data_IF_225079731095
#
_entry.id   IF_225079731095
#
_cell.length_a   1.000
_cell.length_b   1.000
_cell.length_c   1.000
_cell.angle_alpha   90.00
_cell.angle_beta   90.00
_cell.angle_gamma   90.00
#
_symmetry.space_group_name_H-M   'P 1'
#
loop_
_entity.id
_entity.type
_entity.pdbx_description
1 polymer ?
#
# COMPACT_ATOMS: atom_id res chain seq x y z
N UNK A 1 -64.36 1.85 16.92
CA UNK A 1 -62.95 2.06 17.54
C UNK A 1 -62.47 2.80 17.56
N UNK A 2 -61.85 3.62 19.16
CA UNK A 2 -61.37 4.67 19.61
C UNK A 2 -59.94 4.97 19.14
N UNK A 3 -60.31 5.94 17.94
CA UNK A 3 -58.62 7.03 17.70
C UNK A 3 -57.65 7.33 18.37
N UNK A 4 -57.98 7.51 19.28
CA UNK A 4 -57.27 8.30 20.44
C UNK A 4 -56.17 7.25 21.27
N UNK A 5 -56.98 6.19 21.52
CA UNK A 5 -56.21 4.93 21.99
C UNK A 5 -55.03 4.19 20.61
N UNK A 6 -55.66 4.67 19.53
CA UNK A 6 -55.10 3.38 18.44
C UNK A 6 -53.67 4.53 17.96
N UNK A 7 -54.14 6.02 18.21
CA UNK A 7 -52.70 7.10 18.09
C UNK A 7 -51.59 6.72 19.46
N UNK A 8 -52.40 6.24 20.34
CA UNK A 8 -51.42 6.35 21.84
C UNK A 8 -50.50 5.02 21.69
N UNK A 9 -51.03 4.05 21.18
CA UNK A 9 -50.26 2.74 21.19
C UNK A 9 -49.35 2.68 20.25
N UNK A 10 -49.75 3.91 19.10
CA UNK A 10 -48.64 4.13 17.63
C UNK A 10 -48.02 4.96 18.27
N UNK A 11 -47.75 6.05 19.54
CA UNK A 11 -46.48 6.56 19.79
C UNK A 11 -45.59 5.82 20.65
N UNK A 12 -46.25 5.11 21.60
CA UNK A 12 -45.78 4.20 22.72
C UNK A 12 -44.71 3.08 21.59
N UNK A 13 -45.48 2.15 21.15
CA UNK A 13 -44.72 1.63 20.16
C UNK A 13 -43.74 2.24 19.22
N UNK A 14 -43.62 3.63 18.73
CA UNK A 14 -42.76 4.11 18.15
C UNK A 14 -41.27 4.79 19.00
N UNK A 15 -42.28 5.18 20.13
CA UNK A 15 -41.04 5.31 21.52
C UNK A 15 -40.22 4.25 21.50
N UNK A 16 -40.61 2.58 21.96
CA UNK A 16 -39.97 1.94 22.43
C UNK A 16 -39.23 1.16 21.27
N UNK A 17 -39.46 1.06 20.08
CA UNK A 17 -38.88 0.90 18.96
C UNK A 17 -37.75 1.69 19.04
N UNK A 18 -37.70 3.11 18.95
CA UNK A 18 -36.67 3.81 19.04
C UNK A 18 -35.59 4.16 19.69
N UNK A 19 -35.91 3.38 21.17
CA UNK A 19 -35.36 3.15 22.13
C UNK A 19 -34.48 1.88 21.98
N UNK A 20 -34.75 0.78 21.72
CA UNK A 20 -34.53 -0.55 21.12
C UNK A 20 -33.46 -0.59 20.13
N UNK A 21 -34.22 -0.15 19.12
CA UNK A 21 -33.06 0.37 17.89
C UNK A 21 -31.91 0.96 18.67
N UNK A 22 -32.08 1.94 19.13
CA UNK A 22 -30.57 2.72 19.39
C UNK A 22 -29.89 2.41 20.41
N UNK A 23 -30.34 1.85 21.30
CA UNK A 23 -29.46 0.69 22.08
C UNK A 23 -29.03 -0.49 21.64
N UNK A 24 -29.35 -0.88 20.36
CA UNK A 24 -28.90 -1.63 19.57
C UNK A 24 -27.67 -1.45 19.22
N UNK A 25 -28.62 -0.20 18.14
CA UNK A 25 -27.44 0.96 17.34
C UNK A 25 -26.18 1.19 18.31
N UNK A 26 -26.26 1.52 19.31
CA UNK A 26 -25.12 1.81 19.91
C UNK A 26 -24.24 0.89 20.55
N UNK A 27 -24.77 -0.43 20.58
CA UNK A 27 -24.24 -1.69 21.28
C UNK A 27 -23.11 -1.91 20.57
N UNK A 28 -24.19 -1.75 18.99
CA UNK A 28 -22.93 -2.85 17.68
C UNK A 28 -22.02 -1.96 17.88
N UNK A 29 -22.45 -0.42 17.30
CA UNK A 29 -21.34 0.35 17.24
C UNK A 29 -20.27 0.55 18.50
N UNK A 30 -20.26 0.07 19.60
CA UNK A 30 -19.32 -0.09 20.73
C UNK A 30 -18.60 -1.22 20.48
N UNK A 31 -19.34 -2.66 20.19
CA UNK A 31 -19.01 -3.37 19.88
C UNK A 31 -17.87 -3.58 18.75
N UNK A 32 -18.24 -3.05 17.85
CA UNK A 32 -17.27 -2.63 16.58
C UNK A 32 -15.79 -1.95 16.66
N UNK A 33 -15.87 -0.48 17.53
CA UNK A 33 -14.87 0.17 17.82
C UNK A 33 -13.98 -0.99 18.88
N UNK A 34 -14.70 -1.46 19.46
CA UNK A 34 -13.79 -2.50 20.65
C UNK A 34 -13.20 -3.74 19.70
N UNK A 35 -13.80 -4.12 18.79
CA UNK A 35 -13.42 -5.40 18.02
C UNK A 35 -11.94 -4.54 16.86
N UNK A 36 -12.43 -3.45 16.74
CA UNK A 36 -11.48 -2.79 15.81
C UNK A 36 -9.90 -2.11 16.63
N UNK A 37 -10.47 -1.72 18.00
CA UNK A 37 -9.13 -1.45 18.38
C UNK A 37 -8.15 -2.90 18.83
N UNK A 38 -9.01 -3.83 19.11
CA UNK A 38 -8.58 -5.15 19.43
C UNK A 38 -7.46 -5.22 18.40
N UNK A 39 -8.22 -5.51 17.25
CA UNK A 39 -7.58 -5.80 16.38
C UNK A 39 -6.29 -5.24 15.84
N UNK A 40 -6.74 -3.99 16.00
CA UNK A 40 -5.70 -3.04 15.44
C UNK A 40 -4.30 -3.24 16.49
N UNK A 41 -4.49 -3.35 17.64
CA UNK A 41 -3.40 -3.83 18.81
C UNK A 41 -2.81 -4.82 18.57
N UNK A 42 -3.81 -5.41 17.99
CA UNK A 42 -3.31 -7.04 17.77
C UNK A 42 -1.72 -7.18 16.25
N UNK A 43 -2.23 -6.25 15.75
CA UNK A 43 -1.28 -6.00 14.50
C UNK A 43 0.24 -5.44 14.52
N UNK A 44 0.00 -4.73 15.98
CA UNK A 44 1.36 -3.95 16.82
C UNK A 44 2.55 -5.47 16.40
N UNK A 45 3.59 -5.28 16.15
CA UNK A 45 4.41 -6.76 16.77
C UNK A 45 5.29 -6.65 18.38
N UNK A 46 4.30 -5.21 19.34
CA UNK A 46 4.30 -5.77 20.31
C UNK A 46 6.01 -5.45 21.09
N UNK A 47 6.59 -5.63 19.96
CA UNK A 47 8.46 -5.88 20.21
C UNK A 47 8.79 -4.91 19.27
N UNK A 48 9.83 -3.90 20.00
CA UNK A 48 10.85 -2.95 19.44
C UNK A 48 11.63 -3.76 17.63
N UNK A 49 11.34 -2.98 16.90
CA UNK A 49 11.77 -3.63 15.68
C UNK A 49 13.46 -3.23 15.31
N UNK A 50 14.45 -3.60 14.72
CA UNK A 50 15.75 -3.80 14.70
C UNK A 50 15.71 -2.28 13.08
N UNK A 51 17.01 -1.49 13.54
CA UNK A 51 17.05 -0.40 12.85
C UNK A 51 16.83 -0.87 11.20
N UNK A 52 16.96 -2.01 10.85
CA UNK A 52 17.22 -2.55 9.23
C UNK A 52 15.82 -3.00 8.88
N UNK A 53 15.16 -3.71 9.82
CA UNK A 53 13.71 -3.79 9.85
C UNK A 53 12.89 -2.28 9.27
N UNK A 54 12.90 -1.56 10.29
CA UNK A 54 12.26 -0.32 10.29
C UNK A 54 12.61 0.10 9.21
N UNK A 55 13.85 0.33 7.99
CA UNK A 55 14.32 0.84 7.70
C UNK A 55 13.64 0.47 6.33
N UNK A 56 13.65 -1.45 6.13
CA UNK A 56 13.01 -2.21 4.91
C UNK A 56 11.64 -1.59 5.42
N UNK A 57 10.80 -1.26 6.13
CA UNK A 57 9.38 -1.02 5.81
C UNK A 57 9.19 0.15 5.38
N UNK A 58 9.84 1.41 5.56
CA UNK A 58 9.88 2.32 5.22
C UNK A 58 10.26 2.44 3.68
N UNK A 59 11.21 1.80 3.30
CA UNK A 59 11.62 1.59 1.55
C UNK A 59 10.38 0.86 1.03
N UNK A 60 9.47 0.14 2.06
CA UNK A 60 8.42 -0.65 0.99
C UNK A 60 7.36 0.48 1.20
N UNK A 61 7.15 1.13 2.02
CA UNK A 61 6.41 2.14 2.40
C UNK A 61 6.24 3.23 1.07
N UNK A 62 7.43 3.67 0.46
CA UNK A 62 7.58 5.08 -0.69
C UNK A 62 6.74 3.84 -1.93
N UNK A 63 7.00 2.50 -2.05
CA UNK A 63 6.78 1.85 -2.99
C UNK A 63 5.18 1.61 -3.35
N UNK A 64 4.07 1.74 -2.18
CA UNK A 64 3.04 2.01 -1.81
C UNK A 64 2.31 2.98 -2.98
N UNK A 65 3.06 3.99 -3.29
CA UNK A 65 2.60 5.49 -4.20
C UNK A 65 2.18 4.55 -5.91
N UNK A 66 2.81 3.52 -5.88
CA UNK A 66 2.77 3.24 -7.35
C UNK A 66 1.44 2.32 -7.44
N UNK A 67 0.52 2.00 -6.20
CA UNK A 67 -0.11 1.03 -5.57
C UNK A 67 -1.43 1.49 -5.30
N UNK A 68 -2.56 0.71 -3.79
CA UNK A 68 -2.87 1.53 -2.61
C UNK A 68 -2.13 1.85 -1.75
N UNK A 69 -2.14 3.16 -1.43
CA UNK A 69 -1.67 3.54 -0.04
C UNK A 69 -2.41 3.35 0.64
N UNK A 70 -1.77 1.92 1.63
CA UNK A 70 -2.14 1.90 3.08
C UNK A 70 -2.68 2.92 4.29
N UNK A 71 -3.58 2.43 5.17
CA UNK A 71 -4.39 2.97 6.08
C UNK A 71 -3.64 2.28 7.41
N UNK A 72 -2.71 3.13 8.10
CA UNK A 72 -2.46 3.08 9.70
C UNK A 72 -3.82 3.93 10.72
N UNK A 73 -5.28 3.64 9.99
CA UNK A 73 -5.95 3.58 11.50
C UNK A 73 -7.11 2.51 10.52
N UNK A 74 -8.03 2.46 11.64
CA UNK A 74 -9.62 1.90 11.09
C UNK A 74 -10.13 2.85 10.60
N UNK A 75 -10.94 2.70 9.59
CA UNK A 75 -11.99 3.75 8.96
C UNK A 75 -12.89 4.38 10.01
N UNK A 76 -13.02 4.24 11.26
CA UNK A 76 -13.81 4.97 12.41
C UNK A 76 -12.20 6.01 13.04
N UNK A 77 -11.48 6.15 12.51
CA UNK A 77 -10.21 6.99 12.79
C UNK A 77 -9.64 7.88 11.85
N UNK A 78 -10.75 8.20 10.47
CA UNK A 78 -10.40 9.00 9.34
C UNK A 78 -11.31 10.37 9.61
N UNK A 79 -11.65 10.73 10.96
CA UNK A 79 -12.45 12.10 11.43
C UNK A 79 -11.34 13.03 11.14
N UNK A 80 -11.78 14.34 10.59
CA UNK A 80 -10.98 15.51 10.38
C UNK A 80 -9.94 15.62 11.87
N UNK A 81 -10.35 15.26 12.54
CA UNK A 81 -9.73 15.76 14.13
C UNK A 81 -8.60 14.33 14.12
N UNK A 82 -8.72 13.69 14.02
CA UNK A 82 -7.74 12.14 14.13
C UNK A 82 -7.07 12.01 12.78
N UNK A 83 -7.12 12.99 11.58
CA UNK A 83 -5.94 12.80 11.09
C UNK A 83 -4.71 12.46 10.81
N UNK A 84 -4.15 13.00 12.38
CA UNK A 84 -3.00 12.76 13.17
C UNK A 84 -2.69 11.13 13.68
N UNK A 85 -3.73 10.48 13.88
CA UNK A 85 -3.75 9.43 14.49
C UNK A 85 -3.39 8.26 12.97
N UNK A 86 -3.29 8.51 12.53
CA UNK A 86 -2.72 7.63 11.00
C UNK A 86 -1.24 7.80 11.15
N UNK A 87 -0.77 8.68 10.80
CA UNK A 87 0.84 9.19 10.81
C UNK A 87 1.47 8.59 12.37
N UNK A 88 0.66 8.67 13.33
CA UNK A 88 1.30 8.14 14.69
C UNK A 88 1.26 6.72 14.87
N UNK A 89 0.10 6.19 13.99
CA UNK A 89 -0.03 4.74 13.85
C UNK A 89 0.65 4.22 12.85
N UNK A 90 1.37 4.65 11.91
CA UNK A 90 2.38 4.70 10.78
C UNK A 90 3.48 4.39 11.60
N UNK A 91 3.94 4.99 12.60
CA UNK A 91 5.06 5.72 13.30
C UNK A 91 5.57 4.31 14.21
N UNK A 92 4.32 4.55 14.99
CA UNK A 92 3.91 2.53 15.97
C UNK A 92 4.08 1.38 15.39
N UNK A 93 3.50 1.46 14.23
CA UNK A 93 3.33 -0.17 13.30
C UNK A 93 5.08 -0.02 12.90
N UNK A 94 5.86 0.77 12.27
CA UNK A 94 6.89 0.91 11.80
C UNK A 94 7.90 0.49 12.97
N UNK A 95 7.94 1.08 14.23
CA UNK A 95 8.84 0.47 15.16
C UNK A 95 8.19 -0.39 15.98
N UNK A 96 7.24 -0.88 15.66
CA UNK A 96 6.67 -2.50 16.08
C UNK A 96 5.94 -2.31 17.53
N UNK A 97 6.31 -1.15 18.41
CA UNK A 97 5.83 -0.75 19.64
C UNK A 97 5.10 0.73 19.53
N UNK A 98 4.28 0.92 20.55
CA UNK A 98 3.43 2.52 20.95
C UNK A 98 4.55 3.53 21.39
N UNK A 99 5.04 3.81 20.17
CA UNK A 99 6.33 4.79 20.36
C UNK A 99 5.58 6.42 20.46
N UNK A 100 4.41 6.73 20.18
CA UNK A 100 3.81 8.14 19.94
C UNK A 100 2.10 7.72 20.94
N UNK A 101 1.98 8.90 21.17
CA UNK A 101 0.29 8.76 21.83
C UNK A 101 -0.66 9.44 20.76
N UNK A 102 -1.54 8.54 20.49
CA UNK A 102 -2.76 9.44 19.55
C UNK A 102 -2.95 10.73 20.36
N UNK A 103 -2.87 11.93 19.77
CA UNK A 103 -3.32 13.02 19.45
C UNK A 103 -3.99 13.57 18.31
N UNK A 104 -5.43 14.68 18.62
CA UNK A 104 -5.29 15.64 17.47
C UNK A 104 -4.39 16.38 16.83
N UNK A 105 -4.16 16.52 16.00
CA UNK A 105 -2.75 17.08 15.23
C UNK A 105 -2.18 18.64 16.35
N UNK A 106 -2.90 19.18 16.50
CA UNK A 106 -2.46 20.37 17.19
C UNK A 106 -2.16 19.92 18.81
N UNK A 107 -2.57 18.91 18.94
CA UNK A 107 -1.84 18.13 20.54
C UNK A 107 -0.92 17.72 20.26
N UNK A 108 -0.17 17.09 19.61
CA UNK A 108 0.53 16.39 18.84
C UNK A 108 1.66 16.43 20.05
N UNK A 109 2.18 17.68 19.81
CA UNK A 109 3.67 17.69 20.25
C UNK A 109 3.56 17.56 22.46
N UNK A 110 2.41 18.34 22.88
CA UNK A 110 1.68 18.56 24.41
C UNK A 110 1.97 16.44 24.46
N UNK A 111 0.80 15.45 23.56
CA UNK A 111 1.08 14.58 23.92
C UNK A 111 2.13 13.61 23.75
N UNK A 112 3.33 13.92 23.33
CA UNK A 112 4.59 13.25 22.84
C UNK A 112 5.61 13.78 23.32
N UNK A 113 5.87 15.01 23.97
CA UNK A 113 6.97 15.81 24.53
C UNK A 113 8.16 15.28 25.06
N UNK A 114 8.09 14.18 25.68
CA UNK A 114 8.96 12.89 26.35
C UNK A 114 9.57 12.25 24.98
N UNK A 115 8.60 12.16 23.52
CA UNK A 115 9.19 10.87 23.12
C UNK A 115 9.40 11.86 21.56
N UNK A 116 9.89 13.27 21.83
CA UNK A 116 9.59 13.67 20.22
C UNK A 116 10.98 14.33 20.71
N UNK A 117 11.60 15.08 19.54
CA UNK A 117 12.70 16.11 19.69
C UNK A 117 12.13 16.93 18.52
N UNK A 118 12.02 18.17 18.91
CA UNK A 118 11.47 19.73 18.02
C UNK A 118 12.92 19.98 17.40
N UNK A 119 13.37 19.61 15.97
CA UNK A 119 14.25 19.98 15.14
C UNK A 119 13.37 21.11 14.76
N UNK A 120 12.65 21.92 14.32
CA UNK A 120 12.30 22.94 13.35
C UNK A 120 11.28 23.51 14.13
N UNK A 121 10.78 24.48 14.07
CA UNK A 121 9.50 25.46 14.89
C UNK A 121 9.72 26.93 14.13
N UNK A 122 7.87 27.52 13.16
CA UNK A 122 7.65 28.46 12.70
C UNK A 122 6.62 28.86 12.92
N UNK A 123 5.63 28.83 14.47
CA UNK A 123 4.84 28.82 15.00
C UNK A 123 4.62 30.50 15.01
N UNK A 124 6.07 31.36 15.25
CA UNK A 124 5.97 32.51 15.67
C UNK A 124 6.18 33.47 13.83
N UNK A 125 5.77 32.67 12.59
CA UNK A 125 5.62 33.10 11.73
C UNK A 125 4.03 33.12 11.19
N UNK A 126 3.18 32.46 12.07
CA UNK A 126 1.89 32.86 11.62
C UNK A 126 0.83 33.56 13.05
N UNK A 127 0.14 33.97 12.84
CA UNK A 127 -0.90 34.93 13.51
C UNK A 127 -2.00 34.64 13.69
N UNK A 128 -2.72 34.92 14.59
CA UNK A 128 -4.47 34.54 15.20
C UNK A 128 -5.08 36.40 14.38
N UNK A 129 -6.14 35.63 13.68
CA UNK A 129 -6.79 37.21 13.16
C UNK A 129 -8.42 36.38 12.95
N UNK A 130 -9.06 37.23 14.09
CA UNK A 130 -10.09 36.98 14.43
C UNK A 130 -10.16 35.02 14.65
N UNK A 131 -11.37 34.14 14.16
CA UNK A 131 -11.40 33.05 14.22
C UNK A 131 -10.33 32.21 13.50
N UNK A 132 -9.04 33.03 12.55
CA UNK A 132 -8.12 31.96 11.58
C UNK A 132 -7.03 32.07 11.86
N UNK A 133 -6.17 31.32 11.52
CA UNK A 133 -4.33 30.97 11.44
C UNK A 133 -3.94 31.47 10.13
N UNK A 134 -3.35 32.49 10.41
CA UNK A 134 -2.90 32.94 9.03
C UNK A 134 -1.47 33.41 9.24
N UNK A 135 -0.46 33.15 7.78
CA UNK A 135 0.72 33.45 7.92
C UNK A 135 1.23 35.01 7.74
N UNK A 136 2.10 35.56 8.35
CA UNK A 136 2.36 37.03 8.86
C UNK A 136 2.90 36.81 7.13
N UNK A 137 3.78 36.27 6.96
CA UNK A 137 4.52 36.06 5.60
C UNK A 137 4.68 34.97 4.63
N UNK A 138 3.98 35.25 3.08
CA UNK A 138 4.17 34.20 2.51
C UNK A 138 5.57 33.46 1.79
N UNK A 139 6.38 32.58 3.01
CA UNK A 139 7.36 32.50 2.41
C UNK A 139 7.76 31.04 1.37
N UNK A 140 7.82 30.97 0.53
CA UNK A 140 8.71 30.17 0.19
C UNK A 140 10.16 29.06 0.76
N UNK A 141 9.08 27.96 0.61
CA UNK A 141 9.81 26.49 2.15
C UNK A 141 10.15 26.19 1.21
N UNK A 142 11.04 25.23 1.36
CA UNK A 142 12.24 24.47 0.95
C UNK A 142 12.66 23.65 2.18
N UNK A 143 11.95 22.35 2.02
CA UNK A 143 11.81 21.10 3.13
C UNK A 143 13.06 20.95 2.89
N UNK A 144 13.50 20.67 1.63
CA UNK A 144 14.36 19.41 0.90
C UNK A 144 16.00 20.01 1.75
N UNK A 145 15.97 21.34 1.76
CA UNK A 145 17.04 22.24 2.25
C UNK A 145 17.12 22.05 4.05
N UNK A 146 16.17 22.46 4.60
CA UNK A 146 15.84 22.14 6.25
C UNK A 146 16.39 20.10 6.01
N UNK A 147 15.93 19.63 5.24
CA UNK A 147 16.17 18.51 5.41
C UNK A 147 17.87 17.97 5.31
N UNK A 148 18.25 18.66 4.82
CA UNK A 148 20.17 18.67 4.30
C UNK A 148 20.81 19.52 5.57
N UNK A 149 20.22 20.00 6.56
CA UNK A 149 20.70 20.48 7.45
C UNK A 149 20.26 20.43 9.03
N UNK A 150 19.62 19.31 9.40
CA UNK A 150 19.42 19.51 11.06
C UNK A 150 19.09 17.72 11.84
N UNK A 151 20.44 17.60 12.34
CA UNK A 151 20.99 16.13 12.95
C UNK A 151 22.97 16.01 13.11
N UNK A 152 23.18 16.01 14.13
CA UNK A 152 24.60 15.52 14.30
C UNK A 152 25.38 16.78 13.67
N UNK A 153 25.58 17.81 14.32
CA UNK A 153 25.96 19.13 13.80
C UNK A 153 24.50 19.87 13.37
N UNK A 154 23.19 19.47 12.91
CA UNK A 154 22.07 19.70 12.40
C UNK A 154 22.36 19.21 10.92
N UNK A 155 21.90 18.01 10.29
CA UNK A 155 21.67 17.35 9.33
C UNK A 155 20.16 16.16 9.52
N UNK A 156 19.18 16.53 8.87
CA UNK A 156 18.26 15.41 8.70
C UNK A 156 18.88 14.32 8.24
N UNK A 157 18.67 13.21 8.60
CA UNK A 157 19.00 11.86 8.36
C UNK A 157 18.11 11.00 7.92
N UNK A 158 18.28 10.40 6.57
CA UNK A 158 17.66 9.25 6.61
C UNK A 158 17.57 8.24 7.67
N UNK A 159 18.44 8.60 8.73
CA UNK A 159 18.28 7.32 9.35
C UNK A 159 17.21 7.48 10.43
N UNK A 160 16.68 7.99 10.90
CA UNK A 160 15.63 8.31 11.48
C UNK A 160 14.31 8.35 11.34
N UNK A 161 13.25 8.55 12.02
CA UNK A 161 12.07 9.13 11.89
C UNK A 161 11.29 10.52 12.06
N UNK A 162 11.08 10.98 10.82
CA UNK A 162 10.41 12.68 11.05
C UNK A 162 9.54 12.80 10.82
N UNK A 163 8.26 13.60 12.13
CA UNK A 163 7.09 13.76 11.79
C UNK A 163 6.80 15.62 11.01
N UNK A 164 6.10 15.86 10.34
CA UNK A 164 5.90 16.97 9.97
C UNK A 164 4.57 17.38 10.15
N UNK A 165 4.51 18.97 11.20
CA UNK A 165 3.25 19.59 11.66
C UNK A 165 3.10 20.32 10.68
N UNK A 166 1.81 20.19 10.00
CA UNK A 166 1.29 21.64 8.88
C UNK A 166 0.15 21.76 9.18
N UNK A 167 0.00 23.15 8.52
CA UNK A 167 -1.62 23.90 8.76
C UNK A 167 -1.90 24.18 7.51
N UNK A 168 -3.14 23.89 7.02
CA UNK A 168 -3.72 24.10 6.16
C UNK A 168 -4.39 25.67 6.14
N UNK A 169 -4.01 26.39 4.60
CA UNK A 169 -4.91 27.81 4.37
C UNK A 169 -6.22 27.46 5.65
N UNK A 170 -6.80 28.36 5.79
CA UNK A 170 -8.81 28.43 5.64
C UNK A 170 -9.33 27.18 6.62
N UNK A 171 -8.57 26.45 6.71
CA UNK A 171 -9.04 25.10 8.15
C UNK A 171 -10.18 25.31 8.23
N UNK A 172 -11.43 24.48 8.98
CA UNK A 172 -12.42 24.74 9.78
C UNK A 172 -11.72 24.34 11.39
N UNK A 173 -10.90 23.54 11.28
CA UNK A 173 -10.21 23.60 12.92
C UNK A 173 -9.69 24.93 13.31
N UNK A 174 -9.32 25.91 12.38
CA UNK A 174 -8.68 26.74 13.33
C UNK A 174 -9.25 27.44 14.48
N UNK A 175 -10.46 27.26 14.33
CA UNK A 175 -11.18 27.94 15.88
C UNK A 175 -10.91 26.50 16.98
N UNK A 176 -10.77 25.44 16.69
CA UNK A 176 -10.24 24.45 17.49
C UNK A 176 -8.90 24.78 18.29
N UNK A 177 -7.74 25.08 17.01
CA UNK A 177 -6.47 25.29 17.50
C UNK A 177 -6.48 26.36 18.30
N UNK A 178 -7.12 27.61 17.99
CA UNK A 178 -7.14 28.54 19.01
C UNK A 178 -7.64 28.61 20.41
N UNK A 179 -8.71 27.41 20.45
CA UNK A 179 -9.43 27.65 21.53
C UNK A 179 -8.69 26.18 22.22
N UNK A 180 -7.22 25.63 21.14
CA UNK A 180 -7.20 24.71 22.38
C UNK A 180 -5.51 25.16 22.92
N UNK A 181 -5.02 26.20 22.58
CA UNK A 181 -3.99 27.06 22.63
C UNK A 181 -2.90 26.32 22.63
N UNK A 182 -2.77 25.56 21.58
CA UNK A 182 -1.96 24.53 20.86
C UNK A 182 -0.93 24.28 19.78
N UNK A 183 -0.47 23.41 19.58
CA UNK A 183 0.26 23.51 17.80
C UNK A 183 -0.43 23.95 16.75
N UNK A 184 -0.38 24.86 16.55
CA UNK A 184 -1.29 25.64 15.04
C UNK A 184 -1.03 24.66 14.09
N UNK A 185 -0.24 23.63 13.96
CA UNK A 185 -0.59 22.93 12.89
C UNK A 185 -1.97 21.78 12.67
N UNK A 186 -2.64 21.89 11.54
CA UNK A 186 -3.53 20.64 11.59
C UNK A 186 -3.63 19.47 11.28
N UNK A 187 -2.47 19.08 10.57
CA UNK A 187 -2.47 17.85 10.26
C UNK A 187 -1.05 17.09 10.40
N UNK A 188 -0.77 16.16 10.07
CA UNK A 188 0.53 15.43 10.17
C UNK A 188 1.30 14.84 9.10
N UNK A 189 2.61 14.86 8.66
CA UNK A 189 3.16 13.99 7.65
C UNK A 189 3.97 12.87 8.17
N UNK A 190 4.42 11.87 8.43
CA UNK A 190 5.43 11.12 8.23
C UNK A 190 6.70 11.28 6.78
N UNK A 191 7.61 11.50 7.03
CA UNK A 191 8.69 11.56 6.42
C UNK A 191 9.49 10.02 6.30
N UNK A 192 9.09 9.91 4.60
CA UNK A 192 9.86 8.46 4.71
C UNK A 192 11.46 8.53 4.01
N UNK A 193 12.02 9.58 3.89
CA UNK A 193 13.57 9.74 3.21
C UNK A 193 13.79 10.36 1.47
N UNK A 194 14.44 10.08 1.20
CA UNK A 194 15.02 10.47 -0.13
C UNK A 194 15.23 9.52 -1.44
N UNK A 195 14.23 9.43 -2.07
CA UNK A 195 14.61 8.15 -3.70
C UNK A 195 13.90 9.47 -4.71
N UNK A 196 14.82 8.87 -5.51
CA UNK A 196 14.90 9.69 -6.93
C UNK A 196 15.06 10.87 -7.00
N UNK A 197 16.33 11.47 -6.03
CA UNK A 197 16.80 12.54 -5.75
C UNK A 197 15.82 13.34 -4.84
N UNK A 198 14.60 13.34 -5.08
CA UNK A 198 13.46 13.91 -4.46
C UNK A 198 13.05 13.41 -2.79
N UNK A 199 12.52 14.27 -1.64
CA UNK A 199 12.17 13.81 -0.13
C UNK A 199 10.29 13.33 -0.73
N UNK A 200 9.84 12.14 -0.01
CA UNK A 200 9.01 11.66 0.31
C UNK A 200 7.92 12.00 1.49
N UNK A 201 6.62 12.16 1.71
CA UNK A 201 6.18 11.64 2.63
C UNK A 201 5.11 11.01 2.67
N UNK A 202 4.44 10.47 3.97
CA UNK A 202 3.37 9.98 4.07
C UNK A 202 2.16 10.28 4.66
N UNK A 203 0.91 10.81 4.35
CA UNK A 203 -0.30 11.63 5.05
C UNK A 203 -1.29 11.40 4.70
N UNK A 204 -2.53 11.91 5.82
CA UNK A 204 -3.35 11.92 5.27
C UNK A 204 -4.42 13.12 4.42
N UNK A 205 -4.84 12.78 3.60
CA UNK A 205 -5.51 14.08 2.17
C UNK A 205 -6.77 14.43 2.18
N UNK A 206 -7.33 15.03 2.85
CA UNK A 206 -9.07 14.96 3.20
C UNK A 206 -9.31 16.44 1.47
N UNK A 207 -9.25 15.91 0.69
CA UNK A 207 -9.34 16.65 -0.89
C UNK A 207 -11.14 16.36 -1.00
N UNK A 208 -11.79 18.07 -0.50
CA UNK A 208 -13.23 18.29 -0.65
C UNK A 208 -13.57 18.02 -2.17
N UNK A 209 -12.64 18.54 -2.82
CA UNK A 209 -13.05 18.58 -4.58
C UNK A 209 -12.90 16.86 -5.17
N UNK A 210 -12.16 16.15 -4.32
CA UNK A 210 -12.42 14.84 -4.40
C UNK A 210 -12.59 13.80 -3.76
N UNK A 211 -13.73 13.74 -3.02
CA UNK A 211 -14.27 13.20 -2.41
C UNK A 211 -14.42 11.54 -1.86
N UNK A 212 -14.16 10.98 -3.85
CA UNK A 212 -13.74 9.79 -3.79
C UNK A 212 -12.16 9.45 -3.82
N UNK A 213 -11.62 10.25 -3.57
CA UNK A 213 -10.15 10.31 -4.19
C UNK A 213 -9.62 9.11 -2.64
N UNK A 214 -8.88 8.33 -2.80
CA UNK A 214 -7.79 7.51 -1.65
C UNK A 214 -6.78 8.77 -0.70
N UNK A 215 -7.83 8.78 0.56
CA UNK A 215 -7.07 9.81 1.26
C UNK A 215 -6.11 9.82 1.83
N UNK A 216 -4.89 8.42 1.69
CA UNK A 216 -3.76 7.95 1.87
C UNK A 216 -3.07 8.65 0.92
N UNK A 217 -1.97 9.32 1.23
CA UNK A 217 -0.82 9.53 -0.19
C UNK A 217 0.80 9.25 0.36
N UNK A 218 1.13 9.57 -0.69
CA UNK A 218 2.56 9.20 -0.55
C UNK A 218 3.07 10.34 -1.88
N UNK A 219 3.29 11.81 -1.53
CA UNK A 219 3.85 12.60 -2.53
C UNK A 219 5.25 13.04 -2.24
N UNK A 220 5.22 13.81 -3.35
CA UNK A 220 6.95 14.81 -3.08
C UNK A 220 6.74 15.82 -2.23
N UNK A 221 7.36 15.89 -1.43
CA UNK A 221 7.63 16.91 -0.53
C UNK A 221 8.81 17.74 -0.52
N UNK A 222 9.17 17.76 -1.92
CA UNK A 222 10.56 18.57 -2.16
C UNK A 222 10.32 18.93 -3.83
N UNK A 223 10.30 20.48 -4.13
CA UNK A 223 10.20 20.69 -5.47
C UNK A 223 11.26 20.19 -6.13
N UNK A 224 11.11 20.12 -7.54
CA UNK A 224 12.31 20.02 -8.65
C UNK A 224 11.50 21.08 -9.57
N UNK A 225 12.50 22.02 -10.07
CA UNK A 225 11.85 22.74 -11.55
C UNK A 225 10.70 23.67 -11.39
N UNK A 226 10.11 24.19 -10.08
CA UNK A 226 9.41 24.92 -10.00
C UNK A 226 7.68 25.08 -9.66
N UNK A 227 7.58 23.15 -10.40
CA UNK A 227 6.91 22.88 -9.67
C UNK A 227 6.58 21.90 -8.23
N UNK A 228 6.00 22.35 -7.62
CA UNK A 228 5.33 21.62 -6.01
C UNK A 228 3.79 20.60 -6.41
N UNK A 229 4.61 19.44 -6.10
CA UNK A 229 3.75 18.18 -6.22
C UNK A 229 2.63 18.10 -5.50
N UNK A 230 2.64 18.64 -3.68
CA UNK A 230 2.07 19.15 -2.79
C UNK A 230 1.03 20.66 -3.02
N UNK A 231 0.17 20.17 -3.01
CA UNK A 231 -0.85 21.80 -2.89
C UNK A 231 -0.34 22.54 -2.66
N UNK A 232 -0.29 24.42 -3.03
CA UNK A 232 0.03 25.25 -2.21
C UNK A 232 -0.82 25.77 -1.28
N UNK A 233 -1.45 24.91 -0.98
CA UNK A 233 -2.39 24.91 0.12
C UNK A 233 -1.87 24.90 1.66
N UNK A 234 -0.75 24.22 2.27
CA UNK A 234 -0.50 24.36 3.32
C UNK A 234 0.68 24.86 3.83
N UNK A 235 1.26 25.27 5.23
CA UNK A 235 2.67 25.64 5.23
C UNK A 235 3.20 24.77 6.30
N UNK A 236 4.02 24.34 6.21
CA UNK A 236 4.62 23.60 7.03
C UNK A 236 5.29 24.45 8.83
N UNK A 237 5.05 24.19 9.51
CA UNK A 237 4.80 24.49 10.80
C UNK A 237 5.57 24.03 11.88
N UNK A 238 5.91 22.65 12.13
CA UNK A 238 7.01 22.12 12.90
C UNK A 238 7.65 20.82 12.30
N UNK A 239 8.77 20.09 12.35
CA UNK A 239 9.23 19.15 12.63
C UNK A 239 10.10 18.46 13.56
N UNK A 240 9.52 17.48 14.13
CA UNK A 240 9.61 16.60 15.40
C UNK A 240 10.53 14.99 15.09
N UNK A 241 11.47 15.30 15.84
CA UNK A 241 12.57 13.59 15.45
C UNK A 241 11.48 12.77 16.19
N UNK A 242 11.15 11.36 15.94
CA UNK A 242 10.55 10.82 16.69
C UNK A 242 12.14 10.22 17.37
N UNK A 243 11.84 10.10 18.90
CA UNK A 243 13.41 9.23 19.78
C UNK A 243 13.86 8.41 19.76
N UNK A 244 14.71 7.44 19.44
CA UNK A 244 15.38 6.01 19.25
C UNK A 244 14.97 5.31 17.88
N UNK A 245 14.58 6.20 17.32
CA UNK A 245 14.01 5.63 15.97
C UNK A 245 15.37 5.58 14.68
N UNK A 246 15.94 5.78 15.59
CA UNK A 246 17.68 4.83 14.15
C UNK A 246 17.54 3.79 13.47
N UNK A 247 17.76 3.97 12.13
CA UNK A 247 17.40 3.39 11.51
C UNK A 247 19.10 3.24 10.96
N UNK A 248 19.76 1.74 10.27
CA UNK A 248 20.61 1.55 9.73
C UNK A 248 21.15 2.20 8.18
N UNK A 249 22.25 3.26 7.88
CA UNK A 249 22.33 3.94 6.82
C UNK A 249 22.31 2.73 5.74
N UNK A 250 22.93 1.84 5.37
CA UNK A 250 22.80 0.37 4.85
C UNK A 250 21.60 0.00 4.15
N UNK A 251 21.17 0.11 3.08
CA UNK A 251 20.36 0.02 2.24
C UNK A 251 20.08 -1.67 1.96
N UNK A 252 19.32 -2.34 2.73
CA UNK A 252 19.14 -3.95 2.66
C UNK A 252 19.99 -4.64 3.75
N UNK A 253 20.79 -4.43 4.83
CA UNK A 253 21.66 -4.87 5.42
C UNK A 253 20.81 -5.32 6.40
N UNK A 254 19.41 -6.15 6.64
CA UNK A 254 18.74 -6.82 7.38
C UNK A 254 17.38 -7.37 7.08
N UNK A 255 16.51 -8.32 7.97
CA UNK A 255 15.64 -8.91 7.50
C UNK A 255 14.47 -7.84 6.47
N UNK A 256 14.69 -8.15 5.12
CA UNK A 256 13.37 -7.48 4.39
C UNK A 256 12.06 -7.65 5.21
N UNK A 257 11.51 -6.76 5.94
CA UNK A 257 10.03 -6.61 6.20
C UNK A 257 9.65 -5.90 5.02
N UNK A 258 8.56 -6.64 4.91
CA UNK A 258 7.73 -5.66 3.47
C UNK A 258 6.10 -5.74 4.17
N UNK A 259 5.39 -4.20 3.88
CA UNK A 259 4.17 -4.03 4.05
C UNK A 259 3.32 -4.52 3.18
N UNK A 260 2.24 -5.62 3.22
CA UNK A 260 1.54 -6.02 2.13
C UNK A 260 -0.17 -5.16 2.52
N UNK A 261 -0.41 -5.05 1.88
CA UNK A 261 -1.78 -4.80 1.57
C UNK A 261 -2.72 -5.77 0.36
N UNK A 262 -3.74 -6.14 1.26
CA UNK A 262 -4.72 -7.58 0.81
C UNK A 262 -5.81 -7.25 0.61
N UNK A 263 -6.40 -5.94 1.35
CA UNK A 263 -8.30 -5.63 1.65
C UNK A 263 -8.39 -5.02 0.06
N UNK A 264 -9.40 -4.77 0.24
CA UNK A 264 -10.15 -4.17 -1.30
C UNK A 264 -10.06 -2.55 -1.30
N UNK A 265 -9.79 -1.41 -1.97
CA UNK A 265 -9.59 -0.26 -1.95
C UNK A 265 -10.69 0.41 -1.37
N UNK A 266 -10.75 1.07 -0.82
CA UNK A 266 -11.37 1.60 0.30
C UNK A 266 -12.83 2.11 -0.42
N UNK A 267 -12.91 2.45 -1.56
CA UNK A 267 -13.83 2.83 -2.37
C UNK A 267 -15.16 1.74 -2.53
N UNK A 268 -14.36 0.86 -2.82
CA UNK A 268 -14.89 -0.79 -2.97
C UNK A 268 -15.98 -0.60 -1.84
N UNK A 269 -15.71 -0.72 -1.27
CA UNK A 269 -16.19 -1.69 0.57
C UNK A 269 -17.19 -0.40 0.85
N UNK A 270 -17.27 0.86 0.24
CA UNK A 270 -17.73 1.99 1.06
C UNK A 270 -18.99 2.78 -0.41
N UNK A 271 -19.56 2.16 -1.17
CA UNK A 271 -20.39 1.71 -2.47
C UNK A 271 -21.81 1.22 -1.44
N UNK A 272 -21.92 0.62 -0.63
CA UNK A 272 -22.71 -0.07 -0.19
C UNK A 272 -23.86 0.32 0.69
N UNK A 273 -23.43 1.71 1.48
CA UNK A 273 -24.19 1.62 2.55
C UNK A 273 -24.01 3.46 2.69
N UNK A 274 -24.99 4.68 2.27
CA UNK A 274 -25.74 5.89 2.76
C UNK A 274 -24.26 7.02 2.81
N UNK A 275 -25.12 7.96 2.59
CA UNK A 275 -24.23 9.12 2.12
C UNK A 275 -23.40 9.96 3.12
N UNK A 276 -22.65 10.69 2.86
CA UNK A 276 -21.34 11.42 3.59
C UNK A 276 -22.08 11.88 5.04
N UNK A 277 -21.73 12.11 5.88
CA UNK A 277 -22.17 12.67 7.35
C UNK A 277 -21.30 11.68 8.44
N UNK A 278 -22.21 12.40 9.58
CA UNK A 278 -21.69 11.56 11.24
C UNK A 278 -22.52 10.27 10.72
N UNK A 279 -23.70 10.10 10.59
CA UNK A 279 -24.51 8.94 10.15
C UNK A 279 -23.75 7.49 9.41
N UNK A 280 -23.31 8.06 8.21
CA UNK A 280 -22.02 7.35 7.69
C UNK A 280 -20.63 6.58 8.44
N UNK A 281 -20.39 7.22 9.52
CA UNK A 281 -19.52 6.83 10.26
C UNK A 281 -19.54 6.01 11.18
N UNK A 282 -21.55 6.52 11.50
CA UNK A 282 -21.58 4.98 12.86
C UNK A 282 -21.85 3.82 11.81
N UNK A 283 -22.53 3.96 10.75
CA UNK A 283 -22.71 2.83 9.90
C UNK A 283 -21.53 2.57 9.48
N UNK A 284 -20.29 3.12 8.70
CA UNK A 284 -19.67 1.97 8.60
C UNK A 284 -18.87 1.46 9.49
N UNK A 285 -18.31 1.56 10.28
CA UNK A 285 -18.03 1.00 11.92
C UNK A 285 -18.78 -0.38 12.09
N UNK A 286 -19.82 -0.11 11.89
CA UNK A 286 -21.04 -1.12 12.02
C UNK A 286 -20.88 -2.53 10.86
N UNK A 287 -20.62 -1.84 10.14
CA UNK A 287 -20.62 -2.68 8.63
C UNK A 287 -19.55 -3.25 8.41
N UNK A 288 -18.26 -2.69 8.66
CA UNK A 288 -17.12 -2.81 8.64
C UNK A 288 -17.03 -4.46 9.62
N UNK A 289 -17.78 -3.73 11.01
CA UNK A 289 -17.55 -4.86 12.46
C UNK A 289 -18.21 -6.37 11.83
N UNK A 290 -19.26 -5.85 11.14
CA UNK A 290 -20.19 -7.30 10.50
C UNK A 290 -19.79 -7.76 9.19
N UNK A 291 -19.12 -7.44 8.58
CA UNK A 291 -18.15 -7.72 7.26
C UNK A 291 -16.93 -8.31 7.31
N UNK A 292 -16.26 -8.09 8.41
CA UNK A 292 -14.51 -8.22 8.99
C UNK A 292 -14.54 -8.15 8.02
N UNK A 293 -14.30 -6.42 6.96
CA UNK A 293 -13.56 -6.07 5.37
C UNK A 293 -12.96 -4.74 5.74
N UNK A 294 -13.03 -4.76 7.04
CA UNK A 294 -13.12 -2.71 6.95
C UNK A 294 -11.56 -2.23 7.31
N UNK A 295 -10.78 -3.46 7.48
CA UNK A 295 -9.06 -2.74 7.90
C UNK A 295 -8.14 -2.56 6.45
N UNK A 296 -7.89 -1.35 6.30
CA UNK A 296 -6.89 -1.09 5.53
C UNK A 296 -5.30 -1.45 5.90
N UNK A 297 -5.30 -1.37 6.97
CA UNK A 297 -4.52 -2.05 7.95
C UNK A 297 -2.95 -3.06 7.22
N UNK A 298 -1.97 -2.60 7.18
CA UNK A 298 -0.73 -3.45 6.26
C UNK A 298 -0.85 -4.53 7.17
N UNK A 299 -0.37 -5.45 6.68
CA UNK A 299 0.23 -6.49 7.32
C UNK A 299 1.89 -6.57 7.05
N UNK A 300 2.57 -7.07 8.01
CA UNK A 300 4.35 -7.35 7.56
C UNK A 300 4.35 -9.25 7.26
N UNK A 301 4.98 -8.89 6.24
CA UNK A 301 5.69 -10.80 5.55
C UNK A 301 7.03 -10.58 5.93
N UNK A 302 7.80 -11.31 5.80
CA UNK A 302 9.21 -11.64 5.82
C UNK A 302 9.49 -11.66 4.57
N UNK A 303 10.03 -11.43 3.56
CA UNK A 303 11.00 -12.08 2.29
C UNK A 303 12.17 -12.80 2.00
N UNK A 304 12.16 -13.49 3.21
CA UNK A 304 13.52 -13.88 3.64
C UNK A 304 13.28 -15.02 2.46
N UNK A 305 12.62 -15.98 2.24
CA UNK A 305 12.10 -16.99 1.42
C UNK A 305 12.04 -16.57 -0.12
N UNK A 306 12.23 -17.44 -1.24
CA UNK A 306 12.05 -16.57 -2.76
C UNK A 306 10.90 -16.57 -2.91
N UNK A 307 9.84 -17.41 -2.52
CA UNK A 307 8.38 -16.98 -2.83
C UNK A 307 7.55 -17.19 -1.35
N UNK A 308 6.90 -16.48 -1.62
CA UNK A 308 5.92 -15.28 -0.29
C UNK A 308 4.70 -15.68 -0.59
N UNK A 309 3.92 -16.66 -0.13
CA UNK A 309 2.34 -16.63 -0.43
C UNK A 309 1.73 -15.96 0.83
N UNK A 310 0.78 -14.63 0.10
CA UNK A 310 0.38 -13.73 0.75
C UNK A 310 -1.47 -14.16 1.08
N UNK A 311 -1.69 -15.16 0.19
CA UNK A 311 -3.21 -15.76 -0.48
C UNK A 311 -2.58 -17.11 -0.98
N UNK A 312 -3.36 -18.47 -0.68
CA UNK A 312 -3.50 -19.64 -1.38
C UNK A 312 -2.94 -19.58 -2.59
N UNK A 313 -1.84 -20.39 -2.98
CA UNK A 313 -1.81 -20.57 -4.55
C UNK A 313 -2.89 -20.63 -5.64
N UNK A 314 -3.85 -21.27 -5.01
CA UNK A 314 -4.99 -22.23 -5.74
C UNK A 314 -6.18 -21.16 -5.78
N UNK A 315 -6.06 -19.85 -5.05
CA UNK A 315 -7.57 -19.12 -4.80
C UNK A 315 -7.73 -18.52 -5.92
N UNK A 316 -8.87 -18.27 -5.92
CA UNK A 316 -9.91 -18.29 -7.26
C UNK A 316 -10.97 -17.15 -7.43
N UNK A 317 -11.00 -16.69 -5.76
CA UNK A 317 -12.66 -16.47 -5.30
C UNK A 317 -12.53 -14.62 -5.03
N UNK A 318 -12.09 -13.74 -5.54
CA UNK A 318 -11.89 -12.50 -5.57
C UNK A 318 -11.95 -12.05 -7.23
N UNK A 319 -12.58 -11.08 -6.99
CA UNK A 319 -12.74 -10.17 -8.70
C UNK A 319 -12.51 -9.11 -8.83
N UNK A 320 -11.26 -8.70 -7.68
CA UNK A 320 -10.78 -7.31 -7.93
C UNK A 320 -9.71 -7.02 -8.65
N UNK A 321 -9.59 -6.25 -9.30
CA UNK A 321 -8.10 -5.85 -10.26
C UNK A 321 -7.40 -5.88 -9.56
N UNK A 322 -6.08 -6.50 -9.31
CA UNK A 322 -4.89 -6.01 -9.05
C UNK A 322 -4.81 -6.63 -7.46
N UNK A 323 -5.59 -7.71 -7.11
CA UNK A 323 -5.36 -8.70 -5.32
C UNK A 323 -3.81 -8.63 -5.90
N UNK A 324 -2.75 -8.57 -4.15
CA UNK A 324 -2.00 -9.49 -4.06
C UNK A 324 -2.39 -10.36 -3.83
N UNK A 325 -1.67 -11.58 -4.40
CA UNK A 325 -1.23 -12.87 -4.28
C UNK A 325 0.08 -13.38 -3.78
N UNK A 326 1.18 -12.77 -3.80
CA UNK A 326 2.19 -13.40 -3.07
C UNK A 326 3.42 -12.37 -3.65
N UNK A 327 4.87 -13.03 -3.27
CA UNK A 327 5.84 -12.36 -4.04
C UNK A 327 7.01 -13.48 -4.57
N UNK A 328 7.60 -13.09 -5.50
CA UNK A 328 8.92 -14.01 -5.87
C UNK A 328 10.25 -12.78 -5.96
N UNK A 329 11.09 -12.80 -4.94
CA UNK A 329 12.43 -12.41 -4.46
C UNK A 329 12.00 -11.58 -4.66
N UNK A 330 10.83 -10.83 -4.24
CA UNK A 330 10.40 -9.08 -3.80
C UNK A 330 9.52 -8.79 -4.71
N UNK A 331 9.38 -9.16 -5.73
CA UNK A 331 8.55 -8.76 -6.80
C UNK A 331 6.81 -9.61 -6.77
N UNK A 332 6.28 -8.63 -6.61
CA UNK A 332 4.66 -8.65 -6.21
C UNK A 332 4.05 -9.50 -7.72
N UNK A 333 3.14 -10.77 -7.33
CA UNK A 333 2.48 -10.94 -8.02
C UNK A 333 0.91 -10.75 -7.52
N UNK A 334 0.52 -10.22 -8.98
CA UNK A 334 -0.75 -10.01 -9.21
C UNK A 334 -2.36 -10.48 -9.59
N UNK A 335 -3.08 -10.42 -9.39
CA UNK A 335 -4.46 -11.27 -10.13
C UNK A 335 -4.81 -10.11 -10.36
N UNK A 336 -5.28 -10.60 -12.15
CA UNK A 336 -5.49 -9.56 -13.23
C UNK A 336 -7.43 -10.12 -13.66
N UNK A 337 -8.24 -8.96 -13.38
CA UNK A 337 -9.30 -9.01 -13.71
C UNK A 337 -9.96 -8.34 -14.59
N UNK A 338 -10.73 -8.47 -15.43
CA UNK A 338 -11.33 -7.67 -16.83
C UNK A 338 -10.30 -6.82 -17.53
N UNK A 339 -10.51 -5.67 -17.81
CA UNK A 339 -9.55 -5.15 -19.00
C UNK A 339 -8.15 -4.61 -18.35
N UNK A 340 -7.04 -4.70 -18.74
CA UNK A 340 -6.30 -4.08 -18.17
C UNK A 340 -6.15 -2.65 -18.70
N UNK A 341 -5.17 -1.58 -17.38
CA UNK A 341 -4.53 -0.62 -18.08
C UNK A 341 -3.20 -0.28 -18.06
N UNK A 342 -2.70 0.09 -19.29
CA UNK A 342 -1.05 -0.08 -19.57
C UNK A 342 -0.32 0.93 -18.60
N UNK A 343 0.36 -0.14 -17.96
CA UNK A 343 1.62 0.18 -16.80
C UNK A 343 2.79 0.67 -17.49
N UNK A 344 3.88 1.09 -16.65
CA UNK A 344 5.49 0.75 -17.00
C UNK A 344 6.14 -0.13 -17.53
N UNK A 345 5.38 -1.38 -16.79
CA UNK A 345 6.08 -2.92 -17.71
C UNK A 345 5.02 -3.46 -18.67
N UNK A 346 3.72 -2.98 -18.87
CA UNK A 346 2.81 -3.92 -19.84
C UNK A 346 1.43 -3.26 -18.84
N UNK A 347 0.60 -4.32 -19.35
CA UNK A 347 -0.70 -3.96 -19.59
C UNK A 347 -0.80 -4.67 -18.13
N UNK A 348 -1.31 -3.85 -17.47
CA UNK A 348 -1.29 -4.19 -16.13
C UNK A 348 -1.88 -5.75 -15.21
N UNK A 349 -1.25 -6.60 -14.49
CA UNK A 349 -1.51 -7.57 -14.07
C UNK A 349 -1.42 -8.49 -14.97
N UNK A 350 -0.86 -8.88 -16.34
CA UNK A 350 -0.77 -9.78 -17.11
C UNK A 350 0.26 -10.57 -17.10
N UNK A 351 1.11 -11.62 -17.26
CA UNK A 351 1.63 -12.68 -17.48
C UNK A 351 2.83 -12.05 -18.23
N UNK A 352 2.80 -11.54 -19.16
CA UNK A 352 4.49 -10.62 -19.44
C UNK A 352 4.89 -9.43 -18.94
N UNK A 353 3.19 -8.86 -18.26
CA UNK A 353 3.94 -7.80 -17.74
C UNK A 353 4.90 -8.01 -15.98
N UNK A 354 4.23 -9.42 -15.76
CA UNK A 354 5.38 -9.95 -14.41
C UNK A 354 6.72 -10.13 -15.12
N UNK A 355 7.06 -10.80 -16.04
CA UNK A 355 8.36 -10.75 -16.96
C UNK A 355 9.07 -9.79 -17.07
N UNK A 356 8.69 -9.08 -17.34
CA UNK A 356 8.85 -7.59 -17.86
C UNK A 356 9.31 -7.06 -16.69
N UNK A 357 8.50 -6.89 -15.47
CA UNK A 357 8.37 -6.20 -14.22
C UNK A 357 9.86 -7.10 -13.33
N UNK A 358 9.73 -8.44 -13.80
CA UNK A 358 10.67 -9.14 -12.49
C UNK A 358 12.04 -9.07 -13.06
N UNK A 359 12.23 -8.87 -14.42
CA UNK A 359 13.29 -8.94 -14.94
C UNK A 359 14.50 -7.61 -15.00
N UNK A 360 13.11 -6.48 -15.28
CA UNK A 360 13.68 -4.96 -15.15
C UNK A 360 13.99 -4.62 -13.65
N UNK A 361 13.45 -5.25 -12.64
CA UNK A 361 13.88 -4.81 -11.48
C UNK A 361 14.83 -5.51 -10.22
N UNK A 362 14.64 -6.46 -10.86
CA UNK A 362 15.79 -7.87 -10.10
C UNK A 362 17.40 -8.43 -11.01
N UNK A 363 17.16 -8.19 -12.51
CA UNK A 363 18.08 -8.72 -13.39
C UNK A 363 18.59 -7.41 -14.42
N UNK A 364 17.75 -5.82 -14.14
CA UNK A 364 18.43 -4.94 -14.74
C UNK A 364 18.07 -4.97 -16.31
N UNK A 365 17.37 -5.92 -16.62
CA UNK A 365 17.08 -6.12 -17.87
C UNK A 365 15.86 -5.39 -18.19
N UNK A 366 16.35 -4.06 -19.31
CA UNK A 366 14.86 -3.49 -19.94
C UNK A 366 14.37 -3.48 -20.98
N UNK A 367 15.74 -3.92 -22.36
CA UNK A 367 14.95 -4.15 -23.69
C UNK A 367 13.48 -5.22 -23.77
N UNK A 368 12.74 -4.97 -22.27
CA UNK A 368 11.43 -6.08 -22.80
C UNK A 368 10.21 -5.54 -22.33
N UNK A 369 10.45 -4.00 -22.21
CA UNK A 369 9.60 -2.97 -21.77
C UNK A 369 8.34 -2.58 -22.54
N UNK A 370 6.95 -2.76 -22.36
CA UNK A 370 5.71 -2.90 -22.85
C UNK A 370 5.37 -3.06 -24.03
N UNK A 371 6.17 -4.15 -24.69
CA UNK A 371 6.10 -4.75 -25.81
C UNK A 371 5.58 -6.28 -26.16
N UNK A 372 5.15 -6.64 -26.70
CA UNK A 372 4.79 -8.13 -27.09
C UNK A 372 3.66 -8.98 -26.71
N UNK A 373 3.64 -10.17 -26.99
CA UNK A 373 2.73 -11.58 -26.87
C UNK A 373 3.84 -12.43 -26.10
N UNK A 374 3.42 -13.39 -25.11
CA UNK A 374 3.63 -14.21 -24.31
C UNK A 374 4.86 -14.95 -25.48
N UNK A 375 4.40 -15.57 -26.38
CA UNK A 375 5.05 -16.22 -27.15
C UNK A 375 6.29 -15.30 -28.28
N UNK A 376 6.02 -14.38 -28.15
CA UNK A 376 7.07 -13.46 -28.56
C UNK A 376 8.65 -14.25 -27.80
N UNK A 377 8.28 -13.98 -26.19
CA UNK A 377 9.16 -14.76 -25.51
C UNK A 377 10.32 -15.73 -26.03
N UNK A 378 9.79 -16.71 -27.22
CA UNK A 378 10.16 -18.01 -27.73
C UNK A 378 10.73 -17.30 -29.61
N UNK A 379 9.77 -16.71 -29.58
CA UNK A 379 9.99 -16.47 -31.32
C UNK A 379 10.90 -15.33 -31.72
N UNK A 380 10.66 -14.08 -30.87
CA UNK A 380 11.95 -12.87 -30.92
C UNK A 380 12.96 -12.96 -29.48
N UNK A 381 13.13 -14.69 -28.94
CA UNK A 381 13.81 -14.61 -28.27
C UNK A 381 15.61 -14.26 -28.23
N UNK A 382 15.78 -13.66 -29.36
CA UNK A 382 17.46 -13.70 -29.40
C UNK A 382 17.43 -11.76 -29.47
N UNK A 383 16.05 -11.28 -30.05
CA UNK A 383 16.12 -9.74 -29.91
C UNK A 383 15.58 -9.13 -28.68
N UNK A 384 15.18 -9.98 -28.11
CA UNK A 384 14.84 -10.06 -26.77
C UNK A 384 16.54 -10.44 -25.87
N UNK A 385 16.98 -10.49 -26.50
CA UNK A 385 18.78 -10.81 -25.47
C UNK A 385 18.70 -11.81 -24.55
N UNK A 386 17.67 -12.93 -25.16
CA UNK A 386 17.78 -14.95 -24.77
C UNK A 386 18.18 -15.83 -25.24
N UNK A 387 18.71 -16.36 -24.67
CA UNK A 387 18.96 -18.32 -25.59
C UNK A 387 17.97 -19.17 -25.08
N UNK A 388 17.65 -19.82 -26.28
CA UNK A 388 16.42 -20.54 -26.06
C UNK A 388 16.77 -21.92 -25.66
N UNK A 389 16.13 -22.54 -25.19
CA UNK A 389 16.20 -23.98 -24.95
C UNK A 389 14.83 -25.04 -24.80
N UNK A 390 14.53 -25.64 -26.46
CA UNK A 390 13.46 -26.75 -26.35
C UNK A 390 12.84 -27.12 -25.24
N UNK A 391 11.68 -27.49 -25.27
CA UNK A 391 11.49 -28.54 -24.18
C UNK A 391 12.11 -29.95 -25.02
N UNK A 392 12.60 -30.88 -24.11
CA UNK A 392 13.28 -31.93 -24.35
C UNK A 392 14.99 -31.71 -24.70
N UNK A 393 15.17 -30.13 -24.17
CA UNK A 393 17.10 -30.37 -24.67
C UNK A 393 17.51 -30.96 -23.67
N UNK A 394 18.79 -31.07 -23.73
CA UNK A 394 19.75 -31.57 -22.71
C UNK A 394 19.79 -30.75 -21.05
N UNK A 395 19.51 -29.08 -21.62
CA UNK A 395 19.77 -28.30 -20.52
C UNK A 395 18.38 -28.26 -20.02
N UNK A 396 18.76 -28.63 -17.95
CA UNK A 396 17.43 -28.69 -17.39
C UNK A 396 17.06 -26.92 -17.05
N UNK A 397 16.00 -26.57 -17.21
CA UNK A 397 15.52 -25.23 -16.47
C UNK A 397 16.24 -25.01 -14.89
N UNK A 398 16.01 -23.76 -14.72
CA UNK A 398 16.98 -22.93 -13.63
C UNK A 398 15.87 -21.88 -13.69
N UNK A 399 15.90 -21.85 -11.94
CA UNK A 399 15.35 -20.39 -10.77
C UNK A 399 15.70 -19.23 -12.11
N UNK A 400 14.54 -18.68 -12.25
CA UNK A 400 15.05 -17.32 -13.03
C UNK A 400 14.62 -17.37 -14.69
N UNK A 401 14.87 -18.53 -15.45
CA UNK A 401 13.99 -19.14 -16.73
C UNK A 401 12.42 -18.44 -16.55
N UNK A 402 12.49 -18.41 -17.96
CA UNK A 402 11.15 -17.91 -18.57
C UNK A 402 10.52 -19.58 -19.40
N UNK A 403 9.42 -19.77 -19.00
CA UNK A 403 8.64 -20.83 -19.43
C UNK A 403 7.79 -20.36 -20.13
N UNK A 404 8.08 -20.73 -21.44
CA UNK A 404 7.42 -20.35 -22.32
C UNK A 404 5.83 -21.09 -23.55
N UNK A 405 4.76 -20.93 -23.08
CA UNK A 405 3.91 -21.65 -23.66
C UNK A 405 3.19 -21.30 -24.55
N UNK A 406 2.83 -22.18 -26.09
CA UNK A 406 1.82 -21.61 -26.55
C UNK A 406 1.03 -23.46 -27.44
N UNK A 407 -0.22 -22.60 -27.50
CA UNK A 407 -1.16 -23.81 -27.96
C UNK A 407 -1.37 -23.62 -30.07
N UNK A 408 -0.91 -22.75 -30.41
CA UNK A 408 -0.96 -22.77 -31.79
C UNK A 408 0.19 -23.16 -33.03
N UNK A 409 1.55 -23.04 -31.61
CA UNK A 409 2.75 -23.74 -32.48
C UNK A 409 2.73 -22.14 -33.67
N UNK A 410 2.61 -21.21 -33.69
CA UNK A 410 2.73 -20.22 -34.94
C UNK A 410 3.53 -19.22 -34.69
N UNK A 411 3.96 -18.45 -35.29
CA UNK A 411 5.00 -17.79 -35.48
C UNK A 411 4.67 -16.32 -34.43
N UNK A 412 5.34 -15.44 -33.24
CA UNK A 412 5.17 -14.88 -32.58
C UNK A 412 3.94 -14.05 -33.36
N UNK A 413 2.71 -13.54 -32.53
CA UNK A 413 2.05 -12.27 -32.99
C UNK A 413 1.15 -12.99 -33.98
N UNK A 414 1.09 -14.40 -34.42
CA UNK A 414 0.35 -14.84 -35.07
C UNK A 414 -1.55 -14.76 -35.07
N UNK A 415 -1.51 -14.48 -33.60
CA UNK A 415 -3.03 -14.38 -33.01
C UNK A 415 -3.01 -13.94 -31.74
N UNK A 416 -4.34 -12.61 -31.90
CA UNK A 416 -3.88 -12.26 -30.95
C UNK A 416 -5.11 -12.71 -29.94
N UNK A 417 -5.66 -13.76 -30.47
CA UNK A 417 -6.62 -14.60 -29.90
C UNK A 417 -5.91 -15.87 -29.18
N UNK A 418 -5.07 -16.08 -29.62
CA UNK A 418 -3.88 -17.03 -28.57
C UNK A 418 -2.59 -16.32 -28.17
N UNK A 419 -2.20 -15.27 -27.38
CA UNK A 419 -0.81 -14.75 -27.09
C UNK A 419 0.01 -15.52 -26.89
N UNK A 420 -0.09 -16.79 -26.35
CA UNK A 420 0.35 -18.03 -25.38
C UNK A 420 0.60 -17.54 -24.04
N UNK A 421 1.17 -17.73 -23.23
CA UNK A 421 1.67 -17.94 -21.59
C UNK A 421 3.00 -17.83 -21.34
N UNK A 422 3.35 -17.41 -20.34
CA UNK A 422 4.52 -16.94 -19.88
C UNK A 422 4.71 -17.12 -17.96
N UNK A 423 5.84 -17.93 -17.55
CA UNK A 423 5.96 -18.32 -16.42
C UNK A 423 6.89 -18.34 -16.00
N UNK A 424 7.74 -17.39 -14.55
CA UNK A 424 9.07 -17.51 -14.34
C UNK A 424 9.23 -18.97 -13.40
N UNK A 425 10.53 -19.44 -14.16
CA UNK A 425 10.81 -20.76 -12.74
C UNK A 425 11.31 -20.26 -11.42
N UNK A 426 10.85 -20.70 -10.94
CA UNK A 426 11.38 -20.08 -8.92
C UNK A 426 11.68 -21.31 -8.01
N UNK A 427 11.52 -23.07 -9.04
CA UNK A 427 12.98 -23.49 -8.25
C UNK A 427 12.61 -24.96 -9.34
N UNK A 428 13.51 -26.04 -8.99
CA UNK A 428 13.70 -26.68 -10.12
C UNK A 428 14.06 -28.24 -9.59
N UNK A 429 13.33 -29.32 -9.00
CA UNK A 429 13.93 -30.75 -8.25
C UNK A 429 14.15 -31.62 -9.75
N UNK A 430 14.35 -32.98 -9.12
CA UNK A 430 14.89 -34.11 -10.39
C UNK A 430 13.03 -34.33 -10.69
N UNK A 431 12.35 -34.47 -10.43
CA UNK A 431 10.92 -34.51 -11.12
C UNK A 431 9.85 -33.48 -11.02
N UNK A 432 9.94 -32.35 -10.65
CA UNK A 432 9.36 -30.95 -10.96
C UNK A 432 9.51 -29.80 -11.47
N UNK A 433 9.01 -28.85 -11.93
CA UNK A 433 9.57 -27.52 -11.99
C UNK A 433 8.63 -26.75 -11.31
N UNK A 434 8.96 -25.82 -10.69
CA UNK A 434 8.12 -24.66 -10.08
C UNK A 434 8.04 -23.60 -10.58
N UNK A 435 7.28 -22.92 -10.07
CA UNK A 435 6.74 -21.15 -11.35
C UNK A 435 5.89 -20.29 -10.46
N UNK A 436 5.73 -19.20 -10.58
CA UNK A 436 5.32 -17.96 -10.33
C UNK A 436 4.70 -17.40 -12.21
N UNK A 437 3.26 -17.07 -12.33
CA UNK A 437 2.53 -16.08 -13.14
C UNK A 437 1.37 -15.54 -12.79
N UNK A 438 1.08 -14.69 -13.55
CA UNK A 438 0.21 -13.73 -13.16
C UNK A 438 -0.99 -14.01 -14.92
N UNK A 439 -2.12 -13.43 -14.84
CA UNK A 439 -3.18 -14.04 -15.82
C UNK A 439 -3.68 -15.21 -15.90
N UNK A 440 -3.47 -16.50 -14.83
CA UNK A 440 -3.68 -17.88 -14.78
C UNK A 440 -4.30 -17.74 -13.30
N UNK A 441 -5.13 -19.24 -13.80
CA UNK A 441 -6.01 -19.67 -12.54
C UNK A 441 -5.15 -20.07 -11.16
N UNK A 442 -3.95 -20.43 -11.20
CA UNK A 442 -3.24 -21.03 -10.00
C UNK A 442 -1.89 -20.15 -10.33
N UNK A 443 -1.65 -19.12 -9.49
CA UNK A 443 -0.70 -18.13 -9.66
C UNK A 443 1.03 -18.60 -9.29
N UNK A 444 0.90 -19.29 -8.26
CA UNK A 444 2.06 -20.00 -7.95
C UNK A 444 1.66 -21.93 -8.02
N UNK A 445 2.94 -22.57 -8.38
CA UNK A 445 2.58 -24.36 -8.35
C UNK A 445 3.75 -24.92 -9.07
N UNK A 446 3.78 -26.08 -9.48
CA UNK A 446 4.81 -27.03 -10.12
C UNK A 446 4.49 -27.93 -10.97
N UNK A 447 4.84 -27.82 -12.11
CA UNK A 447 4.50 -28.97 -13.23
C UNK A 447 5.43 -30.03 -13.18
N UNK A 448 5.26 -31.14 -13.78
CA UNK A 448 6.26 -32.30 -13.51
C UNK A 448 6.62 -32.44 -14.47
N UNK A 449 8.46 -32.89 -14.80
CA UNK A 449 9.23 -31.92 -14.62
C UNK A 449 10.34 -34.08 -14.79
N UNK A 450 10.55 -34.52 -16.65
CA UNK A 450 10.39 -35.51 -17.02
C UNK A 450 12.16 -35.18 -17.63
N UNK A 451 12.47 -36.68 -17.21
CA UNK A 451 14.11 -36.30 -17.68
C UNK A 451 13.70 -37.68 -18.87
N UNK A 452 13.89 -37.19 -20.32
CA UNK A 452 14.03 -38.26 -20.87
C UNK A 452 15.67 -38.55 -21.88
N UNK A 453 15.81 -39.69 -22.54
CA UNK A 453 16.80 -39.58 -23.08
C UNK A 453 17.56 -38.39 -24.19
N UNK A 454 16.70 -37.81 -24.11
CA UNK A 454 17.38 -36.36 -25.57
C UNK A 454 16.92 -35.23 -24.52
N UNK A 455 16.75 -35.06 -23.58
CA UNK A 455 16.50 -34.35 -22.41
C UNK A 455 15.94 -33.74 -21.55
N UNK A 456 15.18 -32.89 -21.17
CA UNK A 456 14.27 -32.28 -19.88
C UNK A 456 13.34 -31.28 -20.49
N UNK A 457 12.08 -32.70 -20.29
CA UNK A 457 10.85 -32.00 -20.69
C UNK A 457 10.06 -31.57 -19.76
N UNK A 458 8.76 -30.18 -19.61
CA UNK A 458 8.49 -30.17 -18.90
C UNK A 458 6.73 -30.33 -19.58
N UNK A 459 6.26 -31.02 -18.73
CA UNK A 459 4.63 -30.88 -18.89
C UNK A 459 4.07 -29.71 -19.83
N UNK A 460 2.79 -29.74 -20.41
CA UNK A 460 1.53 -28.56 -20.54
C UNK A 460 1.24 -28.13 -19.32
N UNK A 461 1.05 -26.55 -19.36
CA UNK A 461 0.10 -26.19 -18.29
C UNK A 461 -1.37 -26.60 -17.95
N UNK A 462 -1.90 -26.55 -16.89
CA UNK A 462 -3.08 -27.18 -17.09
C UNK A 462 -4.32 -26.29 -16.91
N UNK A 463 -4.15 -25.43 -18.24
CA UNK A 463 -5.18 -24.39 -18.60
C UNK A 463 -6.49 -25.28 -19.43
N UNK A 464 -7.63 -24.89 -19.97
CA UNK A 464 -8.60 -25.55 -20.20
C UNK A 464 -8.31 -24.55 -21.45
N UNK A 465 -8.30 -25.36 -22.85
CA UNK A 465 -7.69 -26.32 -22.62
C UNK A 465 -6.16 -26.36 -22.91
N UNK A 466 -5.26 -27.27 -22.15
CA UNK A 466 -3.83 -27.50 -21.70
C UNK A 466 -3.09 -26.85 -22.46
N UNK A 467 -1.90 -26.33 -22.20
CA UNK A 467 -1.50 -25.27 -23.20
C UNK A 467 0.24 -26.27 -23.28
N UNK A 468 1.14 -26.44 -24.24
CA UNK A 468 2.05 -27.37 -24.31
C UNK A 468 3.49 -25.92 -24.37
N UNK A 469 4.24 -26.71 -23.77
CA UNK A 469 5.27 -26.05 -23.04
C UNK A 469 6.96 -25.98 -24.74
N UNK A 470 6.72 -24.99 -24.96
CA UNK A 470 7.65 -24.69 -26.39
C UNK A 470 9.05 -25.14 -26.05
N UNK A 471 9.28 -24.71 -24.66
CA UNK A 471 10.73 -24.35 -23.46
C UNK A 471 10.79 -23.43 -22.93
N UNK A 472 11.90 -22.74 -22.44
CA UNK A 472 12.07 -22.10 -21.71
C UNK A 472 13.31 -21.12 -22.65
N UNK A 473 13.58 -19.72 -22.15
CA UNK A 473 14.48 -18.78 -22.14
C UNK A 473 15.36 -18.39 -21.07
N UNK A 474 16.73 -17.79 -21.38
CA UNK A 474 17.41 -17.47 -20.55
C UNK A 474 18.57 -16.44 -21.27
N UNK A 475 18.83 -15.37 -19.78
CA UNK A 475 19.71 -14.26 -20.24
C UNK A 475 21.53 -14.61 -20.62
#
# INVERSE_FOLDING_TARGET
>A
MNWKRIVGIAMVVFVVLGLVCGGLFGTLFWLGKREVEREWASKLSQTPRAPAEIRGLIDNLYHFRKEVVPSFVPQSGWDDELCAANVVGAVNFILGEERLKVAAAWKFSRANQDRLRLVYDRTQDFKVEGQRVVEKKDRIFWLSRLLATHGRNGRLTSTRLYVIGYHYRQTRSDRLIINAGADINSHLMLVLGRYDGRWWGYHLYHDPKHPGADPFRIDSVSNLWGRWDMTTDFDVVKIWEVKNSEMTSQKGSGRPLFMIQDTPPYRQVNKLLFGGGRWGYWLDTISVYLRGQGEHFPRVVDLSTPVVQVIRSDYQGSSWPGRLLGFYQGVSVRQHVGPSQRGEYGLKHQCVELINRFYAQKLGHRNLARTGHADSYWYAAADKGFKRYPNGSPNQPQPGDILVFDGDGQPAGSSESNPGHVAIVTRVTEQAVCLVQQNAGQWHGCLPLQRRVSGWQVEPIPFNPPMPCLGWVRR
#
